data_IF_800035354279
#
_entry.id   IF_800035354279
#
_cell.length_a   1.000
_cell.length_b   1.000
_cell.length_c   1.000
_cell.angle_alpha   90.00
_cell.angle_beta   90.00
_cell.angle_gamma   90.00
#
_symmetry.space_group_name_H-M   'P 1'
#
loop_
_entity.id
_entity.type
_entity.pdbx_description
1 polymer ?
#
# COMPACT_ATOMS: atom_id res chain seq x y z
N UNK A 1 -19.51 13.58 -4.48
CA UNK A 1 -19.06 12.52 -5.45
C UNK A 1 -18.26 11.61 -4.40
N UNK A 2 -17.99 11.32 -3.31
CA UNK A 2 -17.19 10.24 -2.69
C UNK A 2 -18.33 8.99 -2.64
N UNK A 3 -19.60 9.50 -2.12
CA UNK A 3 -20.65 9.20 -1.79
C UNK A 3 -21.18 8.49 -3.07
N UNK A 4 -21.25 8.48 -4.14
CA UNK A 4 -21.30 8.25 -5.61
C UNK A 4 -20.58 6.98 -6.07
N UNK A 5 -19.11 7.05 -5.55
CA UNK A 5 -18.18 6.50 -5.91
C UNK A 5 -18.25 5.39 -4.75
N UNK A 6 -18.66 5.46 -2.96
CA UNK A 6 -18.62 4.18 -1.94
C UNK A 6 -20.18 3.75 -2.54
N UNK A 7 -21.42 4.28 -2.98
CA UNK A 7 -22.63 3.43 -3.89
C UNK A 7 -22.34 2.38 -4.50
N UNK A 8 -21.28 3.01 -5.98
CA UNK A 8 -21.03 2.60 -7.16
C UNK A 8 -20.34 0.94 -6.95
N UNK A 9 -19.19 1.29 -6.14
CA UNK A 9 -18.46 -0.27 -5.00
C UNK A 9 -19.11 -0.76 -4.19
N UNK A 10 -19.88 -0.25 -3.86
CA UNK A 10 -20.74 -1.27 -2.55
C UNK A 10 -22.28 -1.97 -3.63
N UNK A 11 -22.65 -1.61 -4.28
CA UNK A 11 -23.20 -2.31 -5.73
C UNK A 11 -22.51 -3.10 -6.45
N UNK A 12 -21.25 -3.99 -5.68
CA UNK A 12 -20.60 -5.04 -6.24
C UNK A 12 -19.11 -5.30 -6.67
N UNK A 13 -19.36 -3.44 -7.49
CA UNK A 13 -18.30 -2.82 -8.26
C UNK A 13 -17.06 -3.65 -7.52
N UNK A 14 -15.60 -3.40 -8.33
CA UNK A 14 -14.18 -2.92 -8.18
C UNK A 14 -13.81 -1.60 -8.13
N UNK A 15 -13.16 -1.20 -7.13
CA UNK A 15 -12.07 -0.04 -7.44
C UNK A 15 -10.51 -0.32 -7.09
N UNK A 16 -9.83 0.19 -8.05
CA UNK A 16 -8.46 0.24 -7.72
C UNK A 16 -7.80 1.58 -7.82
N UNK A 17 -6.83 1.60 -6.32
CA UNK A 17 -6.56 2.63 -5.99
C UNK A 17 -4.68 2.15 -6.60
N UNK A 18 -4.18 3.14 -6.44
CA UNK A 18 -2.36 2.93 -6.94
C UNK A 18 -1.71 4.54 -6.14
N UNK A 19 -0.59 4.32 -5.00
CA UNK A 19 -0.14 5.07 -4.64
C UNK A 19 -0.75 6.55 -3.73
N UNK A 20 -1.04 7.30 -4.07
CA UNK A 20 -1.66 8.53 -3.81
C UNK A 20 -2.55 8.69 -3.94
N UNK A 21 -3.64 7.77 -4.82
CA UNK A 21 -4.77 7.32 -5.45
C UNK A 21 -5.39 6.44 -4.03
N UNK A 22 -4.78 5.93 -3.27
CA UNK A 22 -4.49 5.04 -2.35
C UNK A 22 -4.79 5.52 -0.80
N UNK A 23 -3.89 6.57 -0.81
CA UNK A 23 -4.08 7.46 0.44
C UNK A 23 -5.31 8.33 0.27
N UNK A 24 -5.67 8.67 -0.99
CA UNK A 24 -6.74 9.56 -1.40
C UNK A 24 -8.00 8.86 -0.51
N UNK A 25 -8.25 7.65 -0.93
CA UNK A 25 -9.37 6.82 -0.66
C UNK A 25 -9.48 6.70 0.71
N UNK A 26 -8.41 6.38 1.18
CA UNK A 26 -8.85 6.23 2.84
C UNK A 26 -8.68 7.72 3.62
N UNK A 27 -7.78 8.42 3.51
CA UNK A 27 -8.16 9.70 4.00
C UNK A 27 -9.34 10.57 3.75
N UNK A 28 -10.43 10.39 2.19
CA UNK A 28 -11.69 10.42 2.28
C UNK A 28 -12.52 9.75 2.72
N UNK A 29 -12.32 8.82 3.73
CA UNK A 29 -13.40 7.98 4.23
C UNK A 29 -13.75 7.11 3.19
N UNK A 30 -13.38 6.57 2.34
CA UNK A 30 -14.26 5.86 1.08
C UNK A 30 -14.20 4.48 2.02
N UNK A 31 -12.95 3.91 2.28
CA UNK A 31 -12.95 2.65 3.12
C UNK A 31 -11.99 3.34 4.65
N UNK A 32 -12.92 1.77 5.00
CA UNK A 32 -12.26 2.39 6.54
C UNK A 32 -10.84 1.51 6.95
N UNK A 33 -10.02 1.96 6.20
CA UNK A 33 -8.81 1.80 6.64
C UNK A 33 -7.99 2.89 7.20
N UNK A 34 -6.47 2.68 6.80
CA UNK A 34 -5.85 3.75 7.88
C UNK A 34 -4.30 4.02 7.50
N UNK A 35 -3.44 4.74 7.25
CA UNK A 35 -2.08 4.87 6.79
C UNK A 35 -1.39 5.19 7.91
N UNK A 36 -0.32 4.91 8.32
CA UNK A 36 0.87 4.71 9.49
C UNK A 36 1.04 5.87 9.36
N UNK A 37 0.62 6.25 10.73
CA UNK A 37 0.71 7.95 11.72
C UNK A 37 2.64 7.56 11.90
N UNK A 38 2.82 8.99 11.69
CA UNK A 38 4.33 9.35 12.00
C UNK A 38 3.99 9.03 13.53
N UNK A 39 5.10 8.93 14.33
CA UNK A 39 5.43 9.20 15.80
C UNK A 39 5.45 10.30 16.55
N UNK A 40 4.57 11.54 16.84
CA UNK A 40 4.97 12.80 17.51
C UNK A 40 6.77 12.36 18.13
N UNK A 41 7.04 12.93 17.53
CA UNK A 41 8.18 13.35 18.56
C UNK A 41 7.76 14.45 19.84
N UNK A 42 8.07 13.82 20.96
CA UNK A 42 7.90 14.74 22.54
C UNK A 42 8.30 15.53 22.35
N UNK A 43 9.56 15.96 21.49
CA UNK A 43 10.34 16.78 22.12
C UNK A 43 10.74 18.05 20.55
N UNK A 44 9.61 18.65 20.83
CA UNK A 44 9.57 19.28 19.88
C UNK A 44 10.63 20.35 19.87
N UNK A 45 11.82 20.44 19.10
CA UNK A 45 12.73 21.41 18.86
C UNK A 45 12.64 22.65 17.32
N UNK A 46 12.36 23.29 17.54
CA UNK A 46 11.90 24.12 16.54
C UNK A 46 13.35 24.19 15.22
N UNK A 47 13.19 23.93 14.11
CA UNK A 47 14.02 23.40 13.09
C UNK A 47 14.01 24.92 12.06
N UNK A 48 15.56 25.12 11.71
CA UNK A 48 15.82 26.52 11.19
C UNK A 48 14.85 26.20 9.49
N UNK A 49 14.42 27.10 9.06
CA UNK A 49 13.78 27.00 7.64
C UNK A 49 14.82 27.00 6.80
N UNK A 50 16.05 27.23 6.67
CA UNK A 50 17.07 26.89 5.68
C UNK A 50 17.24 25.26 5.78
N UNK A 51 17.13 24.65 6.90
CA UNK A 51 17.24 23.14 6.87
C UNK A 51 15.74 22.43 6.51
N UNK A 52 14.96 23.20 6.16
CA UNK A 52 13.61 22.52 5.78
C UNK A 52 13.73 21.53 4.56
N UNK A 53 14.35 22.02 3.57
CA UNK A 53 14.75 20.88 2.26
C UNK A 53 15.33 19.85 2.72
N UNK A 54 16.45 19.61 3.14
CA UNK A 54 17.08 18.75 3.75
C UNK A 54 16.43 18.20 4.58
N UNK A 55 15.71 18.55 5.70
CA UNK A 55 15.03 17.39 6.41
C UNK A 55 13.82 16.76 5.68
N UNK A 56 13.12 17.24 4.93
CA UNK A 56 11.87 16.83 3.76
C UNK A 56 12.74 15.90 2.88
N UNK A 57 14.23 16.10 2.18
CA UNK A 57 14.46 15.56 1.68
C UNK A 57 14.75 14.00 2.28
N UNK A 58 15.45 14.09 3.32
CA UNK A 58 16.17 12.59 4.17
C UNK A 58 14.70 11.61 4.30
N UNK A 59 13.84 12.24 4.37
CA UNK A 59 12.59 11.29 4.77
C UNK A 59 12.10 10.73 3.37
N UNK A 60 12.21 11.16 2.34
CA UNK A 60 11.40 10.85 1.43
C UNK A 60 12.00 9.54 0.49
N UNK A 61 11.47 8.70 0.22
CA UNK A 61 11.44 7.62 -0.33
C UNK A 61 11.39 7.95 -1.95
N UNK A 62 12.55 8.27 -2.67
CA UNK A 62 13.39 8.73 -3.99
C UNK A 62 12.94 7.10 -4.69
N UNK A 63 13.41 6.36 -4.46
CA UNK A 63 13.22 5.24 -5.06
C UNK A 63 13.76 3.61 -4.34
N UNK A 64 13.41 2.72 -3.92
CA UNK A 64 13.98 1.95 -3.19
C UNK A 64 13.18 0.63 -3.53
N UNK A 65 13.84 -0.76 -3.66
CA UNK A 65 13.27 -2.05 -3.55
C UNK A 65 13.33 -2.92 -2.29
N UNK A 66 11.57 -3.07 -1.98
CA UNK A 66 11.47 -3.79 -1.01
C UNK A 66 11.16 -4.97 -0.87
N UNK A 67 10.87 -5.56 -0.06
CA UNK A 67 10.86 -6.98 -0.48
C UNK A 67 9.25 -6.78 0.41
N UNK A 68 8.33 -7.60 -0.39
CA UNK A 68 7.10 -7.55 0.24
C UNK A 68 6.69 -9.25 0.18
N UNK A 69 6.09 -9.85 1.52
CA UNK A 69 5.72 -11.47 2.04
C UNK A 69 4.14 -11.28 1.16
N UNK A 70 3.62 -11.69 -0.03
CA UNK A 70 2.84 -12.02 -0.71
C UNK A 70 1.72 -13.47 -0.06
N UNK A 71 0.47 -13.12 0.11
CA UNK A 71 -0.39 -14.63 -0.03
C UNK A 71 -0.83 -15.26 -1.12
N UNK A 72 0.30 -16.19 -0.93
CA UNK A 72 -0.05 -17.53 -2.21
C UNK A 72 -1.20 -17.96 -2.32
N UNK A 73 -2.40 -17.88 -1.29
CA UNK A 73 -3.56 -18.48 -1.57
C UNK A 73 -4.73 -17.27 -1.78
N UNK A 74 -4.42 -15.84 -2.08
CA UNK A 74 -5.26 -14.98 -2.54
C UNK A 74 -5.17 -14.74 -3.48
N UNK A 75 -6.78 -14.89 -4.23
CA UNK A 75 -6.64 -14.67 -6.02
C UNK A 75 -6.04 -13.20 -6.51
N UNK A 76 -5.00 -12.45 -5.97
CA UNK A 76 -4.28 -11.56 -6.51
C UNK A 76 -2.98 -11.74 -6.78
N UNK A 77 -2.64 -12.98 -5.77
CA UNK A 77 -1.52 -13.82 -5.99
C UNK A 77 -1.07 -14.88 -7.37
N UNK A 78 -2.31 -15.11 -7.76
CA UNK A 78 -2.65 -15.98 -9.08
C UNK A 78 -1.48 -16.12 -9.95
N UNK A 79 -1.21 -17.20 -10.07
CA UNK A 79 0.58 -17.73 -10.97
C UNK A 79 1.57 -17.21 -10.58
N UNK A 80 2.14 -16.72 -8.69
CA UNK A 80 2.96 -16.39 -8.43
C UNK A 80 3.29 -17.61 -7.60
N UNK A 81 4.91 -18.32 -7.56
CA UNK A 81 4.97 -19.59 -7.03
C UNK A 81 6.19 -18.95 -5.80
N UNK A 82 6.48 -17.56 -5.72
CA UNK A 82 7.32 -17.17 -4.79
C UNK A 82 6.56 -16.21 -3.80
N UNK A 83 6.52 -16.47 -2.17
CA UNK A 83 5.92 -15.75 -1.58
C UNK A 83 6.71 -14.43 -1.39
N UNK A 84 8.03 -14.08 -1.56
CA UNK A 84 8.50 -13.17 -1.37
C UNK A 84 8.65 -12.30 -2.93
N UNK A 85 8.05 -11.12 -3.21
CA UNK A 85 8.12 -10.13 -4.14
C UNK A 85 8.96 -9.25 -4.15
N UNK A 86 9.97 -8.68 -4.85
CA UNK A 86 10.59 -7.19 -5.19
C UNK A 86 9.41 -6.22 -5.60
N UNK A 87 9.05 -5.13 -4.16
CA UNK A 87 8.43 -4.19 -4.69
C UNK A 87 9.20 -2.90 -5.37
N UNK A 88 8.95 -2.01 -6.08
CA UNK A 88 9.26 -0.76 -6.03
C UNK A 88 9.04 0.24 -5.59
N UNK A 89 9.48 1.23 -4.52
CA UNK A 89 8.59 2.35 -3.61
C UNK A 89 9.46 3.20 -4.22
N UNK A 90 8.54 4.25 -4.04
CA UNK A 90 9.34 6.11 -4.88
C UNK A 90 7.87 6.75 -4.10
N UNK A 91 8.03 6.25 -3.22
CA UNK A 91 6.29 7.28 -2.27
C UNK A 91 6.47 6.80 -0.97
N UNK A 92 5.68 7.72 0.04
CA UNK A 92 5.87 7.90 1.37
C UNK A 92 4.61 7.53 1.81
N UNK A 93 3.67 6.69 0.56
CA UNK A 93 2.29 6.21 1.19
C UNK A 93 2.74 4.69 2.20
N UNK A 94 2.46 4.83 3.58
CA UNK A 94 2.25 3.76 4.40
C UNK A 94 0.65 3.44 5.07
N UNK A 95 0.45 2.08 3.87
CA UNK A 95 -0.74 1.51 4.56
C UNK A 95 -0.91 0.72 5.92
N UNK A 96 -1.34 0.72 6.82
CA UNK A 96 -1.57 -0.40 7.82
C UNK A 96 -1.71 -1.35 7.48
N UNK A 97 -1.19 -2.50 8.01
CA UNK A 97 -2.01 -3.88 8.10
C UNK A 97 -3.23 -3.96 8.67
N UNK A 98 -3.98 -4.87 7.47
CA UNK A 98 -5.91 -4.45 7.73
C UNK A 98 -5.43 -5.22 8.97
N UNK A 99 -6.99 -5.00 10.05
CA UNK A 99 -7.71 -5.53 11.04
C UNK A 99 -8.20 -7.40 10.54
N UNK A 100 -8.63 -7.70 9.04
CA UNK A 100 -9.08 -8.56 9.02
C UNK A 100 -7.92 -9.40 8.61
N UNK A 101 -7.69 -10.44 8.79
CA UNK A 101 -6.38 -11.53 8.78
C UNK A 101 -6.31 -11.97 7.39
N UNK A 102 -7.61 -11.30 6.19
CA UNK A 102 -7.59 -11.91 4.70
C UNK A 102 -7.13 -10.59 3.67
N UNK A 103 -7.33 -9.64 4.34
CA UNK A 103 -7.37 -8.22 3.89
C UNK A 103 -5.80 -7.71 3.60
N UNK A 104 -4.66 -8.27 3.99
CA UNK A 104 -3.93 -8.00 4.18
C UNK A 104 -3.17 -9.04 2.70
N UNK A 105 -2.63 -8.67 1.37
CA UNK A 105 -2.81 -9.94 0.42
C UNK A 105 -0.92 -9.40 0.48
N UNK A 106 -0.08 -8.24 0.62
CA UNK A 106 1.22 -8.39 0.66
C UNK A 106 1.63 -7.84 1.42
N UNK A 107 2.30 -7.94 2.51
CA UNK A 107 3.19 -7.16 3.90
C UNK A 107 4.52 -6.69 3.40
N UNK A 108 4.91 -5.90 3.83
CA UNK A 108 6.27 -5.61 3.65
C UNK A 108 7.06 -7.06 4.62
N UNK A 109 8.00 -7.35 4.08
CA UNK A 109 8.75 -8.67 5.20
C UNK A 109 9.47 -7.84 6.28
N UNK A 110 10.44 -8.68 7.37
CA UNK A 110 11.14 -8.33 7.98
C UNK A 110 11.95 -7.74 7.49
N UNK A 111 13.10 -8.53 6.94
CA UNK A 111 14.01 -7.82 6.40
C UNK A 111 13.94 -7.45 4.53
N UNK A 112 12.88 -6.33 4.87
CA UNK A 112 12.40 -5.88 3.91
C UNK A 112 13.21 -5.09 2.90
N UNK A 113 14.66 -4.69 3.20
CA UNK A 113 15.33 -3.45 2.17
C UNK A 113 16.02 -4.39 1.43
N UNK A 114 15.70 -4.46 0.15
CA UNK A 114 16.83 -5.01 -1.26
C UNK A 114 17.65 -3.61 -1.30
N UNK A 115 17.34 -2.73 -2.04
CA UNK A 115 18.26 -1.90 -2.43
C UNK A 115 17.44 -0.43 -2.59
N UNK A 116 18.34 0.82 -3.00
CA UNK A 116 18.08 1.97 -2.74
C UNK A 116 18.11 2.75 -1.71
N UNK A 117 17.86 4.42 -1.16
CA UNK A 117 18.12 4.88 -0.45
C UNK A 117 16.47 4.94 0.78
N UNK A 118 16.84 4.35 2.04
CA UNK A 118 15.53 4.83 2.45
C UNK A 118 15.95 5.22 4.20
N UNK A 119 15.50 6.31 4.63
CA UNK A 119 15.53 6.75 5.72
C UNK A 119 15.46 5.72 6.59
N UNK A 120 16.12 6.06 8.01
CA UNK A 120 16.16 5.32 9.80
C UNK A 120 14.91 4.97 10.19
N UNK A 121 14.28 6.64 9.76
CA UNK A 121 12.92 6.45 10.48
C UNK A 121 11.74 6.09 9.81
N UNK A 122 12.07 6.01 8.24
CA UNK A 122 11.07 5.00 7.34
C UNK A 122 11.17 3.43 7.22
N UNK A 123 12.53 3.35 7.95
CA UNK A 123 12.92 1.85 8.16
C UNK A 123 12.71 1.58 9.39
N UNK A 124 12.38 2.25 10.36
CA UNK A 124 11.80 1.84 11.69
C UNK A 124 10.52 2.00 12.33
N UNK A 125 9.99 3.02 11.68
CA UNK A 125 8.63 3.46 12.05
C UNK A 125 7.32 2.88 11.31
N UNK A 126 7.55 3.06 9.63
CA UNK A 126 6.98 3.28 8.85
C UNK A 126 6.66 2.15 8.16
N UNK A 127 7.38 1.28 7.71
CA UNK A 127 7.74 0.01 6.82
C UNK A 127 6.91 -1.21 7.42
N UNK A 128 7.53 -1.37 8.79
CA UNK A 128 7.33 -2.88 8.85
C UNK A 128 5.92 -3.00 9.57
N UNK A 129 5.65 -1.62 9.97
CA UNK A 129 3.67 -1.36 10.23
C UNK A 129 2.89 -2.08 9.08
N UNK A 130 3.48 -1.65 7.98
CA UNK A 130 2.62 -1.40 6.59
C UNK A 130 3.03 -2.79 5.53
N UNK A 131 1.01 -2.57 4.72
CA UNK A 131 1.45 -3.21 4.03
C UNK A 131 1.41 -2.57 2.19
N UNK A 132 2.10 -3.06 1.44
CA UNK A 132 2.17 -3.14 0.16
C UNK A 132 0.87 -2.92 -0.58
N UNK A 133 0.53 -4.05 -0.25
CA UNK A 133 -1.32 -4.56 -1.14
C UNK A 133 -2.39 -4.53 -0.08
N UNK A 134 -3.36 -4.12 -0.34
CA UNK A 134 -4.20 -5.07 0.93
C UNK A 134 -6.04 -4.86 -0.05
N UNK A 135 -6.84 -5.63 0.84
CA UNK A 135 -8.40 -5.42 0.28
C UNK A 135 -9.33 -5.16 0.75
N UNK A 136 -9.82 -3.85 0.95
CA UNK A 136 -10.84 -3.71 1.37
C UNK A 136 -12.27 -3.64 1.05
N UNK A 137 -13.63 -3.53 1.89
CA UNK A 137 -14.89 -4.04 1.45
C UNK A 137 -15.72 -2.70 1.45
N UNK A 138 -16.26 -2.82 0.56
CA UNK A 138 -17.65 -1.94 0.62
C UNK A 138 -18.72 -2.64 0.11
N UNK A 139 -20.04 -2.86 1.40
CA UNK A 139 -21.31 -3.51 0.52
C UNK A 139 -20.79 -4.87 -0.14
N UNK A 140 -21.08 -5.45 -1.66
CA UNK A 140 -21.09 -6.43 -1.81
C UNK A 140 -19.49 -6.44 -3.25
N UNK A 141 -19.01 -4.95 -2.63
CA UNK A 141 -18.06 -4.37 -3.71
C UNK A 141 -16.86 -4.57 -2.90
N UNK A 142 -15.48 -3.59 -3.44
CA UNK A 142 -14.43 -3.97 -3.00
C UNK A 142 -13.05 -3.01 -3.84
N UNK A 143 -12.31 -2.70 -2.83
CA UNK A 143 -11.42 -1.26 -3.41
C UNK A 143 -10.04 -2.31 -3.11
N UNK A 144 -9.69 -2.40 -4.01
CA UNK A 144 -8.18 -3.04 -4.18
C UNK A 144 -6.87 -1.95 -3.93
N UNK A 145 -6.16 -1.91 -3.04
CA UNK A 145 -5.52 -0.38 -2.45
C UNK A 145 -3.80 -0.74 -2.61
N UNK A 146 -3.36 -0.70 -4.03
CA UNK A 146 -1.62 -0.54 -4.29
C UNK A 146 -0.89 0.68 -3.25
N UNK A 147 -0.03 0.53 -2.00
CA UNK A 147 0.50 1.29 -1.46
C UNK A 147 1.62 1.67 -2.81
N UNK A 148 2.21 0.93 -3.20
CA UNK A 148 3.13 1.06 -4.38
C UNK A 148 2.69 1.32 -5.80
N UNK A 149 2.99 1.35 -7.10
CA UNK A 149 2.84 1.42 -8.42
C UNK A 149 3.39 0.08 -8.67
N UNK A 150 2.24 -0.83 -9.32
CA UNK A 150 2.87 -2.14 -9.71
C UNK A 150 3.28 -2.24 -11.29
N UNK A 151 3.15 -0.89 -11.98
CA UNK A 151 3.32 -1.09 -13.21
C UNK A 151 4.60 0.28 -13.55
N UNK A 152 5.62 0.22 -12.41
CA UNK A 152 6.65 1.19 -12.38
C UNK A 152 7.46 1.08 -13.60
N UNK A 153 6.92 2.28 -14.77
CA UNK A 153 7.50 2.77 -15.77
C UNK A 153 7.47 1.54 -16.86
N UNK A 154 6.59 0.57 -16.72
CA UNK A 154 6.00 -0.65 -17.62
C UNK A 154 6.98 -1.43 -17.43
N UNK A 155 8.08 -1.73 -16.96
CA UNK A 155 9.29 -2.44 -17.03
C UNK A 155 9.15 -3.18 -15.31
N UNK A 156 8.58 -2.90 -14.53
CA UNK A 156 8.90 -3.79 -13.45
C UNK A 156 7.47 -4.74 -13.18
N UNK A 157 8.28 -5.56 -13.92
CA UNK A 157 7.40 -6.85 -14.45
C UNK A 157 7.13 -8.01 -12.55
N UNK A 158 8.07 -7.77 -11.66
CA UNK A 158 7.59 -8.56 -10.90
C UNK A 158 6.44 -8.49 -10.04
N UNK A 159 5.82 -7.40 -10.20
CA UNK A 159 3.90 -6.67 -9.47
C UNK A 159 3.49 -6.46 -10.67
N UNK A 160 3.84 -6.35 -11.85
CA UNK A 160 2.87 -6.28 -12.75
C UNK A 160 1.55 -7.18 -12.74
N UNK A 161 1.78 -8.44 -12.62
CA UNK A 161 0.84 -9.48 -12.40
C UNK A 161 -0.58 -9.25 -11.37
N UNK A 162 0.38 -8.65 -10.34
CA UNK A 162 -1.25 -8.22 -9.11
C UNK A 162 -1.93 -7.56 -9.45
N UNK A 163 -1.08 -6.42 -10.57
CA UNK A 163 -2.46 -5.45 -11.16
C UNK A 163 -3.26 -6.17 -12.07
N UNK A 164 -3.10 -6.80 -12.83
CA UNK A 164 -3.52 -7.67 -14.06
C UNK A 164 -4.78 -8.33 -13.16
N UNK A 165 -4.19 -9.05 -12.31
CA UNK A 165 -4.75 -9.75 -11.63
C UNK A 165 -6.55 -8.93 -10.88
N UNK A 166 -5.77 -7.96 -10.43
CA UNK A 166 -6.65 -6.71 -9.93
C UNK A 166 -7.68 -6.58 -10.54
N UNK A 167 -7.87 -6.56 -12.24
CA UNK A 167 -8.63 -6.19 -13.08
C UNK A 167 -8.98 -7.28 -13.39
N UNK A 168 -8.39 -8.52 -13.60
CA UNK A 168 -8.93 -9.58 -14.32
C UNK A 168 -10.42 -10.44 -13.12
N UNK A 169 -9.32 -10.76 -11.76
CA UNK A 169 -10.39 -11.38 -11.05
C UNK A 169 -10.59 -10.26 -10.01
N UNK A 170 -10.59 -9.36 -10.03
CA UNK A 170 -10.79 -8.53 -9.07
C UNK A 170 -12.57 -8.71 -8.75
N UNK A 171 -13.22 -8.78 -9.40
CA UNK A 171 -15.03 -8.99 -9.51
C UNK A 171 -14.90 -10.11 -8.30
N UNK A 172 -14.09 -11.56 -8.52
CA UNK A 172 -14.46 -12.27 -8.15
C UNK A 172 -13.54 -12.92 -6.44
N UNK A 173 -12.95 -11.70 -6.13
CA UNK A 173 -12.38 -11.67 -4.53
C UNK A 173 -13.32 -11.53 -4.03
N UNK A 174 -13.75 -12.49 -3.12
CA UNK A 174 -14.29 -12.76 -1.83
C UNK A 174 -13.57 -12.06 -0.79
N UNK A 175 -13.70 -10.67 -0.02
CA UNK A 175 -13.40 -10.18 1.31
C UNK A 175 -14.38 -10.59 2.45
N UNK A 176 -13.50 -11.71 3.22
CA UNK A 176 -14.34 -12.05 4.46
C UNK A 176 -14.70 -10.70 5.26
N UNK A 177 -15.60 -11.14 6.23
CA UNK A 177 -15.90 -10.43 7.09
C UNK A 177 -15.71 -10.84 8.23
N UNK A 178 -14.72 -10.60 9.37
CA UNK A 178 -15.04 -11.17 11.31
C UNK A 178 -15.70 -10.89 11.78
#
# INVERSE_FOLDING_TARGET
>A
QIDKIKNWVGKGNTLITIARGSSWAINSELINESLVESKKDSTYTRKRYVDAREHIGRERIGGSILSADLDLTHPLAFGYNDKSIPVYKNNNVFINKTKSDYSSVAIYSKDFHIDGYISDANKKDYVPRSASLIVSKIGSGRVIVFADNPNFRGTWYGTNKLFLNAIFLGNNISVPTN
#
